data_IF_328135515549
#
_entry.id   IF_328135515549
#
_cell.length_a   1.000
_cell.length_b   1.000
_cell.length_c   1.000
_cell.angle_alpha   90.00
_cell.angle_beta   90.00
_cell.angle_gamma   90.00
#
_symmetry.space_group_name_H-M   'P 1'
#
loop_
_entity.id
_entity.type
_entity.pdbx_description
1 polymer ?
#
# COMPACT_ATOMS: atom_id res chain seq x y z
N UNK A 1 46.31 -2.62 10.97
CA UNK A 1 45.72 -1.59 10.90
C UNK A 1 44.54 -1.95 10.07
N UNK A 2 43.34 -2.68 10.18
CA UNK A 2 42.19 -2.86 9.12
C UNK A 2 40.92 -2.24 9.64
N UNK A 3 40.51 -1.43 8.69
CA UNK A 3 39.54 -0.23 9.74
C UNK A 3 38.15 -1.13 9.59
N UNK A 4 37.54 -0.95 11.22
CA UNK A 4 35.94 -1.16 11.41
C UNK A 4 34.94 -0.15 10.84
N UNK A 5 34.48 -0.19 9.49
CA UNK A 5 32.99 0.07 9.27
C UNK A 5 32.08 -0.74 8.34
N UNK A 6 31.57 -1.81 9.26
CA UNK A 6 30.66 -2.52 8.60
C UNK A 6 29.87 -3.15 9.96
N UNK A 7 29.45 -2.76 10.70
CA UNK A 7 28.21 -3.49 11.18
C UNK A 7 27.59 -2.07 12.14
N UNK A 8 26.28 -1.19 11.82
CA UNK A 8 25.51 -0.36 12.67
C UNK A 8 24.17 -0.17 11.52
N UNK A 9 23.61 -1.33 11.45
CA UNK A 9 22.31 -1.05 11.35
C UNK A 9 21.43 -2.33 12.22
N UNK A 10 22.25 -3.61 12.67
CA UNK A 10 22.05 -4.99 13.16
C UNK A 10 21.97 -4.87 14.75
N UNK A 11 22.57 -4.02 15.13
CA UNK A 11 23.04 -3.75 16.69
C UNK A 11 22.05 -2.39 17.29
N UNK A 12 21.61 -1.94 16.67
CA UNK A 12 19.77 -1.13 17.70
C UNK A 12 19.09 -1.58 18.02
N UNK A 13 19.07 -3.14 17.97
CA UNK A 13 18.09 -3.70 18.14
C UNK A 13 18.20 -4.66 19.79
N UNK A 14 19.46 -4.35 19.85
CA UNK A 14 20.03 -5.71 21.57
C UNK A 14 20.65 -4.95 22.81
N UNK A 15 20.17 -3.73 22.93
CA UNK A 15 20.04 -2.88 23.94
C UNK A 15 18.33 -2.59 24.69
N UNK A 16 17.71 -3.04 25.10
CA UNK A 16 16.47 -3.11 25.96
C UNK A 16 16.10 -4.86 26.54
N UNK A 17 16.82 -4.99 27.44
CA UNK A 17 16.39 -6.16 28.08
C UNK A 17 14.71 -5.99 28.77
N UNK A 18 13.83 -5.34 27.49
CA UNK A 18 12.43 -6.00 28.41
C UNK A 18 12.28 -7.10 27.24
N UNK A 19 11.82 -8.18 27.32
CA UNK A 19 11.30 -9.40 26.75
C UNK A 19 9.41 -9.00 26.83
N UNK A 20 9.07 -7.69 26.17
CA UNK A 20 8.00 -7.46 25.75
C UNK A 20 8.35 -8.04 24.33
N UNK A 21 7.73 -9.60 23.89
CA UNK A 21 7.85 -9.65 22.95
C UNK A 21 6.80 -8.58 22.03
N UNK A 22 6.63 -8.31 20.93
CA UNK A 22 5.83 -7.23 20.09
C UNK A 22 4.37 -8.33 19.86
N UNK A 23 3.62 -7.26 20.24
CA UNK A 23 2.29 -8.07 20.01
C UNK A 23 1.99 -9.01 18.70
N UNK A 24 2.56 -7.83 17.97
CA UNK A 24 2.05 -8.15 16.45
C UNK A 24 2.77 -8.92 15.71
N UNK A 25 3.36 -9.67 16.68
CA UNK A 25 4.16 -11.14 15.96
C UNK A 25 3.34 -12.05 15.31
N UNK A 26 2.22 -12.12 15.19
CA UNK A 26 1.63 -12.92 14.24
C UNK A 26 -0.21 -11.97 14.30
N UNK A 27 -0.76 -12.20 12.92
CA UNK A 27 -2.29 -12.09 12.68
C UNK A 27 -2.53 -13.48 12.20
N UNK A 28 -4.19 -13.24 12.53
CA UNK A 28 -5.15 -14.55 12.24
C UNK A 28 -5.52 -14.00 10.74
N UNK A 29 -5.89 -12.62 10.84
CA UNK A 29 -6.18 -11.94 9.57
C UNK A 29 -5.64 -10.85 8.87
N UNK A 30 -5.38 -10.02 7.73
CA UNK A 30 -4.93 -9.02 7.18
C UNK A 30 -6.18 -8.76 6.82
N UNK A 31 -6.41 -7.55 6.56
CA UNK A 31 -8.13 -6.87 5.88
C UNK A 31 -7.47 -5.80 5.30
N UNK A 32 -7.41 -5.58 4.11
CA UNK A 32 -6.82 -4.70 3.20
C UNK A 32 -8.17 -4.04 2.44
N UNK A 33 -8.39 -2.42 2.39
CA UNK A 33 -9.08 -1.50 1.82
C UNK A 33 -7.82 -0.52 0.73
N UNK A 34 -8.16 -0.62 0.20
CA UNK A 34 -7.03 -0.16 -0.83
C UNK A 34 -7.82 0.23 -2.57
N UNK A 35 -6.56 0.34 -2.91
CA UNK A 35 -6.65 0.45 -4.57
C UNK A 35 -5.53 -0.22 -5.35
N UNK A 36 -5.33 -0.26 -6.21
CA UNK A 36 -4.72 -0.58 -7.71
C UNK A 36 -3.01 -1.33 -6.66
N UNK A 37 -2.40 -0.90 -5.49
CA UNK A 37 -1.40 -1.30 -5.06
C UNK A 37 -1.31 -2.34 -4.00
N UNK A 38 -2.62 -2.91 -3.87
CA UNK A 38 -3.50 -3.77 -3.02
C UNK A 38 -4.19 -4.68 -3.75
N UNK A 39 -4.74 -4.01 -4.60
CA UNK A 39 -6.03 -5.30 -5.01
C UNK A 39 -5.35 -6.52 -5.85
N UNK A 40 -5.58 -7.68 -5.22
CA UNK A 40 -5.32 -9.38 -5.89
C UNK A 40 -6.48 -9.37 -7.03
N UNK A 41 -7.37 -9.03 -7.43
CA UNK A 41 -7.92 -9.19 -8.53
C UNK A 41 -9.50 -8.93 -8.66
N UNK A 42 -10.36 -7.79 -7.98
CA UNK A 42 -11.31 -7.53 -7.60
C UNK A 42 -11.67 -6.64 -8.61
N UNK A 43 -10.49 -6.34 -9.54
CA UNK A 43 -11.12 -5.41 -11.00
C UNK A 43 -11.31 -6.53 -11.90
N UNK A 44 -10.42 -7.60 -11.40
CA UNK A 44 -10.10 -8.43 -12.71
C UNK A 44 -11.64 -9.47 -12.55
N UNK A 45 -12.04 -9.41 -11.32
CA UNK A 45 -13.25 -9.92 -11.22
C UNK A 45 -14.55 -9.25 -11.78
N UNK A 46 -14.35 -8.35 -11.55
CA UNK A 46 -15.73 -6.98 -12.04
C UNK A 46 -15.23 -7.03 -13.64
N UNK A 47 -14.73 -7.06 -14.31
CA UNK A 47 -13.80 -7.28 -15.72
C UNK A 47 -14.49 -8.56 -16.47
N UNK A 48 -14.77 -9.71 -16.03
CA UNK A 48 -15.08 -10.60 -16.44
C UNK A 48 -13.67 -11.48 -16.52
N UNK A 49 -12.78 -11.02 -16.04
CA UNK A 49 -11.17 -11.53 -16.10
C UNK A 49 -10.14 -11.13 -17.67
N UNK A 50 -11.12 -10.02 -17.67
CA UNK A 50 -10.70 -8.82 -18.77
C UNK A 50 -9.52 -8.06 -18.54
N UNK A 51 -9.52 -7.42 -17.42
CA UNK A 51 -8.49 -5.96 -16.73
C UNK A 51 -8.17 -6.38 -15.83
N UNK A 52 -7.18 -6.35 -15.07
CA UNK A 52 -5.81 -5.97 -16.18
C UNK A 52 -5.72 -6.92 -17.42
N UNK A 53 -5.32 -6.86 -18.36
CA UNK A 53 -5.49 -7.94 -19.27
C UNK A 53 -3.94 -8.40 -18.87
N UNK A 54 -3.65 -9.65 -18.74
CA UNK A 54 -3.33 -10.87 -18.07
C UNK A 54 -2.93 -11.98 -19.11
N UNK A 55 -2.17 -12.56 -19.51
CA UNK A 55 -0.87 -11.53 -19.44
C UNK A 55 -0.82 -10.09 -20.21
N UNK A 56 -0.01 -9.01 -19.74
CA UNK A 56 1.34 -9.41 -19.12
C UNK A 56 1.15 -9.10 -17.73
N UNK A 57 0.03 -8.10 -17.34
CA UNK A 57 -0.03 -8.65 -15.87
C UNK A 57 -0.21 -9.54 -14.93
N UNK A 58 -0.02 -9.94 -13.95
CA UNK A 58 -0.40 -11.30 -13.16
C UNK A 58 -1.89 -11.71 -12.72
N UNK A 59 -2.34 -12.49 -12.99
CA UNK A 59 -3.99 -13.07 -12.41
C UNK A 59 -4.37 -11.86 -12.14
N UNK A 60 -4.53 -10.19 -12.90
CA UNK A 60 -5.59 -9.26 -12.47
C UNK A 60 -5.19 -8.76 -11.42
N UNK A 61 -3.88 -8.24 -11.08
CA UNK A 61 -2.79 -7.57 -10.06
C UNK A 61 -2.49 -6.54 -11.13
N UNK A 62 -2.43 -5.55 -10.34
CA UNK A 62 -1.63 -4.35 -11.14
C UNK A 62 0.01 -4.45 -11.24
N UNK A 63 0.86 -5.76 -11.73
CA UNK A 63 1.98 -5.68 -11.40
C UNK A 63 2.59 -7.17 -12.35
N UNK A 64 3.84 -7.46 -12.27
CA UNK A 64 4.06 -8.75 -12.75
C UNK A 64 4.09 -9.58 -11.91
N UNK A 65 3.71 -9.84 -11.21
CA UNK A 65 3.11 -10.91 -9.58
C UNK A 65 2.37 -10.40 -8.80
N UNK A 66 2.79 -10.95 -7.85
CA UNK A 66 1.75 -10.34 -6.58
C UNK A 66 2.39 -9.18 -5.82
N UNK A 67 1.23 -8.43 -5.17
CA UNK A 67 1.50 -7.48 -4.67
C UNK A 67 1.71 -7.28 -3.05
N UNK A 68 2.17 -6.19 -2.47
CA UNK A 68 2.71 -6.27 -1.06
C UNK A 68 2.18 -6.80 -0.42
N UNK A 69 1.21 -6.51 0.11
CA UNK A 69 -0.14 -6.98 1.00
C UNK A 69 -0.34 -8.53 1.17
N UNK A 70 -0.09 -9.58 -0.35
CA UNK A 70 -0.35 -10.53 -0.51
C UNK A 70 1.08 -11.18 0.05
N UNK A 71 2.56 -10.74 0.02
CA UNK A 71 3.85 -11.04 0.59
C UNK A 71 3.76 -10.80 2.06
N UNK A 72 2.81 -9.88 2.65
CA UNK A 72 3.22 -9.55 4.24
C UNK A 72 2.05 -10.92 4.85
N UNK A 73 0.83 -11.07 3.81
CA UNK A 73 -0.14 -11.97 4.61
C UNK A 73 0.62 -13.22 4.87
N UNK A 74 1.47 -13.76 3.33
CA UNK A 74 2.12 -14.69 3.25
C UNK A 74 3.34 -15.09 4.59
N UNK A 75 3.67 -13.92 4.70
CA UNK A 75 4.95 -14.09 5.93
C UNK A 75 4.41 -13.91 7.59
N UNK A 76 3.12 -13.68 7.75
CA UNK A 76 2.49 -13.97 8.67
C UNK A 76 1.65 -14.94 8.98
N UNK A 77 1.32 -15.98 7.41
CA UNK A 77 0.51 -17.28 7.62
C UNK A 77 -1.39 -16.62 7.93
N UNK A 78 -1.07 -15.26 7.97
CA UNK A 78 -2.34 -15.27 8.03
C UNK A 78 -3.71 -14.87 6.54
N UNK A 79 -5.03 -15.27 6.84
CA UNK A 79 -5.88 -15.09 5.62
C UNK A 79 -5.49 -13.65 5.18
N UNK A 80 -5.75 -13.40 3.99
CA UNK A 80 -5.74 -12.35 3.18
C UNK A 80 -7.30 -11.56 2.91
N UNK A 81 -8.10 -11.15 3.33
CA UNK A 81 -9.32 -10.58 2.95
C UNK A 81 -9.01 -9.01 1.91
N UNK A 82 -9.29 -8.64 1.13
CA UNK A 82 -8.79 -8.04 0.04
C UNK A 82 -10.20 -7.44 -0.16
N UNK A 83 -9.97 -5.96 -0.06
CA UNK A 83 -11.66 -5.30 -0.15
C UNK A 83 -10.61 -3.76 -1.12
N UNK A 84 -9.42 -4.27 -1.33
CA UNK A 84 -9.22 -2.95 -2.82
C UNK A 84 -9.76 -3.01 -3.87
N UNK A 85 -9.75 -2.30 -4.88
CA UNK A 85 -9.82 -2.04 -6.20
C UNK A 85 -9.29 -1.08 -6.49
N UNK A 86 -8.33 -1.76 -7.98
CA UNK A 86 -7.60 -0.89 -8.49
C UNK A 86 -9.09 0.69 -9.05
N UNK A 87 -8.39 2.07 -9.59
CA UNK A 87 -9.04 2.65 -8.99
C UNK A 87 -9.23 3.57 -7.99
N UNK A 88 -9.53 2.49 -6.94
CA UNK A 88 -10.26 3.37 -5.75
C UNK A 88 -9.43 4.63 -5.72
N UNK A 89 -10.82 5.47 -5.09
CA UNK A 89 -10.33 7.17 -4.65
C UNK A 89 -10.79 7.05 -3.13
N UNK A 90 -10.23 8.05 -2.51
CA UNK A 90 -10.65 7.99 -0.81
C UNK A 90 -12.37 7.71 -0.35
N UNK A 91 -12.79 8.48 -0.98
CA UNK A 91 -14.42 8.06 -1.23
C UNK A 91 -15.02 8.90 -2.92
N UNK A 92 -15.99 7.99 -2.94
CA UNK A 92 -17.10 8.14 -4.29
C UNK A 92 -17.42 9.40 -3.86
N UNK A 93 -17.69 9.99 -3.06
CA UNK A 93 -18.55 11.72 -2.86
C UNK A 93 -18.12 12.36 -2.94
N UNK A 94 -16.46 12.57 -3.05
CA UNK A 94 -15.15 13.74 -3.26
C UNK A 94 -15.14 13.15 -4.60
N UNK A 95 -14.19 12.31 -4.92
CA UNK A 95 -13.79 11.53 -6.29
C UNK A 95 -14.53 10.28 -6.81
N UNK A 96 -15.42 10.16 -8.09
CA UNK A 96 -16.10 9.00 -8.46
C UNK A 96 -14.16 8.09 -8.55
N UNK A 97 -14.36 6.97 -8.13
CA UNK A 97 -13.73 5.83 -8.38
C UNK A 97 -13.92 5.22 -9.69
N UNK A 98 -13.42 4.97 -10.87
CA UNK A 98 -14.09 4.79 -11.96
C UNK A 98 -12.45 4.70 -12.88
N UNK A 99 -13.07 3.49 -13.69
CA UNK A 99 -11.79 3.30 -15.15
C UNK A 99 -12.82 3.00 -16.36
N UNK A 100 -11.93 3.47 -18.00
CA UNK A 100 -12.63 2.99 -18.98
C UNK A 100 -11.85 1.16 -19.36
N UNK A 101 -12.69 0.44 -19.80
CA UNK A 101 -12.15 -0.86 -20.32
C UNK A 101 -13.42 -1.41 -21.56
N UNK A 102 -12.70 -1.87 -22.55
CA UNK A 102 -13.97 -2.30 -23.71
C UNK A 102 -15.19 -1.33 -23.79
N UNK A 103 -14.76 -0.29 -23.97
CA UNK A 103 -16.09 0.57 -24.35
C UNK A 103 -17.20 0.84 -23.24
N UNK A 104 -16.33 0.47 -22.15
CA UNK A 104 -17.50 0.48 -20.76
C UNK A 104 -16.97 1.01 -19.56
N UNK A 105 -17.46 2.12 -18.90
CA UNK A 105 -17.42 2.78 -18.15
C UNK A 105 -17.47 1.97 -16.74
N UNK A 106 -16.85 1.55 -16.15
CA UNK A 106 -16.57 0.99 -14.83
C UNK A 106 -16.33 1.94 -13.38
N UNK A 107 -18.18 1.71 -12.60
CA UNK A 107 -17.15 2.15 -11.58
C UNK A 107 -16.75 1.54 -10.57
N UNK A 108 -15.90 1.93 -8.92
CA UNK A 108 -15.78 0.84 -8.31
C UNK A 108 -15.76 1.80 -7.10
N UNK A 109 -15.60 1.05 -5.94
CA UNK A 109 -15.51 1.69 -4.54
C UNK A 109 -14.37 2.56 -4.00
N UNK A 110 -14.85 3.61 -4.02
CA UNK A 110 -13.47 3.89 -2.76
C UNK A 110 -13.48 3.81 -1.58
N UNK A 111 -12.14 3.95 -1.05
CA UNK A 111 -11.88 3.41 0.12
C UNK A 111 -13.08 3.28 1.45
N UNK A 112 -13.77 4.63 1.57
CA UNK A 112 -14.87 5.12 2.26
C UNK A 112 -15.66 3.75 2.37
N UNK A 113 -16.36 3.71 0.93
CA UNK A 113 -17.23 2.70 0.61
C UNK A 113 -17.09 1.40 0.70
N UNK A 114 -15.51 0.64 0.25
CA UNK A 114 -15.10 0.02 0.66
C UNK A 114 -15.50 -0.80 1.97
N UNK A 115 -15.11 0.27 3.18
CA UNK A 115 -14.78 -0.27 4.66
C UNK A 115 -16.42 -0.14 4.96
N UNK A 116 -17.10 0.85 4.97
CA UNK A 116 -19.03 0.95 4.70
C UNK A 116 -19.63 -0.68 4.33
N UNK A 117 -19.18 -1.27 3.46
CA UNK A 117 -19.75 -2.28 2.97
C UNK A 117 -19.11 -3.95 3.40
N UNK A 118 -17.83 -3.52 4.01
CA UNK A 118 -17.53 -4.16 5.26
C UNK A 118 -17.47 -4.43 6.56
N UNK A 119 -18.51 -3.06 7.19
CA UNK A 119 -18.79 -3.00 8.36
C UNK A 119 -20.38 -3.48 8.34
N UNK A 120 -21.04 -3.51 7.01
CA UNK A 120 -22.15 -3.71 7.19
C UNK A 120 -22.45 -5.56 6.75
N UNK A 121 -21.28 -5.92 6.45
CA UNK A 121 -21.75 -7.48 6.23
C UNK A 121 -21.10 -8.29 7.48
N UNK A 122 -20.15 -7.76 8.28
CA UNK A 122 -19.58 -8.49 9.11
C UNK A 122 -19.76 -7.80 10.65
N UNK A 123 -20.40 -7.48 10.94
CA UNK A 123 -20.82 -7.02 12.42
C UNK A 123 -20.75 -8.26 13.31
N UNK A 124 -20.17 -7.43 14.34
CA UNK A 124 -19.95 -8.45 15.38
C UNK A 124 -18.78 -9.77 15.84
N UNK A 125 -17.58 -9.33 14.82
CA UNK A 125 -16.60 -10.26 14.77
C UNK A 125 -15.47 -9.67 15.72
N UNK A 126 -14.75 -10.74 16.40
CA UNK A 126 -13.59 -10.77 17.01
C UNK A 126 -12.21 -10.12 15.77
N UNK A 127 -11.97 -8.93 16.18
CA UNK A 127 -10.69 -8.73 15.13
C UNK A 127 -9.07 -8.48 16.02
N UNK A 128 -8.96 -8.97 16.99
CA UNK A 128 -7.94 -8.66 18.12
C UNK A 128 -6.78 -9.35 17.43
N UNK A 129 -7.00 -10.00 16.67
CA UNK A 129 -5.57 -10.44 15.90
C UNK A 129 -5.72 -10.29 14.32
N UNK A 130 -6.01 -9.00 14.30
CA UNK A 130 -6.62 -8.27 12.55
C UNK A 130 -5.97 -7.06 12.49
N UNK A 131 -4.90 -7.68 11.62
CA UNK A 131 -4.43 -6.23 10.84
C UNK A 131 -5.31 -5.36 9.83
N UNK A 132 -5.52 -4.13 9.92
CA UNK A 132 -6.34 -3.77 9.01
C UNK A 132 -5.59 -2.73 8.58
N UNK A 133 -6.13 -2.32 7.10
CA UNK A 133 -4.80 -1.55 6.05
C UNK A 133 -5.32 -0.95 5.26
N UNK A 134 -5.36 0.54 5.36
CA UNK A 134 -5.84 1.56 4.79
C UNK A 134 -4.82 1.95 3.53
N UNK A 135 -4.95 1.11 2.69
CA UNK A 135 -3.60 1.31 1.43
C UNK A 135 -4.25 2.44 0.08
N UNK A 136 -4.22 3.75 0.69
CA UNK A 136 -4.38 4.94 -0.36
C UNK A 136 -3.48 5.31 -0.94
N UNK A 137 -3.11 5.13 -2.63
CA UNK A 137 -1.99 5.72 -3.63
C UNK A 137 -2.24 7.01 -4.26
N UNK A 138 -2.99 7.70 -3.88
CA UNK A 138 -3.41 8.60 -4.09
C UNK A 138 -4.27 9.00 -5.62
N UNK A 139 -5.15 7.75 -6.43
CA UNK A 139 -6.57 8.34 -7.28
C UNK A 139 -7.36 9.58 -7.55
N UNK A 140 -7.70 10.41 -6.26
CA UNK A 140 -7.40 11.28 -6.17
C UNK A 140 -7.10 12.49 -6.74
N UNK A 141 -5.83 12.42 -6.42
CA UNK A 141 -5.15 13.52 -7.00
C UNK A 141 -4.81 13.27 -8.55
N UNK A 142 -4.60 12.09 -9.09
CA UNK A 142 -4.97 11.61 -10.55
C UNK A 142 -5.77 12.11 -11.48
N UNK A 143 -6.82 11.75 -10.82
CA UNK A 143 -8.30 12.12 -11.62
C UNK A 143 -8.33 13.46 -11.71
N UNK A 144 -8.12 14.56 -10.70
CA UNK A 144 -7.76 15.79 -10.61
C UNK A 144 -7.52 16.86 -10.87
N UNK A 145 -6.32 16.05 -11.93
CA UNK A 145 -5.04 16.61 -12.31
C UNK A 145 -4.61 17.74 -11.05
N UNK A 146 -4.61 16.97 -10.01
CA UNK A 146 -3.88 17.60 -8.63
C UNK A 146 -5.11 18.91 -7.85
N UNK A 147 -6.13 18.54 -8.11
CA UNK A 147 -6.95 19.38 -8.42
C UNK A 147 -7.74 20.06 -6.76
N UNK A 148 -7.85 18.57 -6.53
CA UNK A 148 -7.99 18.13 -4.67
C UNK A 148 -7.25 19.05 -3.93
N UNK A 149 -7.37 19.83 -2.80
CA UNK A 149 -6.43 19.95 -1.86
C UNK A 149 -6.25 17.93 -0.80
N UNK A 150 -5.23 18.03 -0.63
CA UNK A 150 -4.96 17.34 0.30
C UNK A 150 -5.34 17.09 1.76
N UNK A 151 -5.79 18.17 2.20
CA UNK A 151 -6.28 18.01 3.50
C UNK A 151 -7.82 17.85 3.31
N UNK A 152 -8.48 17.21 1.88
CA UNK A 152 -9.85 17.34 1.79
C UNK A 152 -10.03 15.89 1.85
N UNK A 153 -8.58 15.00 1.01
CA UNK A 153 -9.13 13.37 0.96
C UNK A 153 -8.44 12.61 1.98
N UNK A 154 -7.71 13.35 3.12
CA UNK A 154 -6.65 12.83 4.35
C UNK A 154 -8.45 13.27 5.31
N UNK A 155 -9.08 14.41 5.31
CA UNK A 155 -10.26 14.04 6.22
C UNK A 155 -11.33 12.92 5.90
N UNK A 156 -11.33 12.63 4.51
CA UNK A 156 -12.08 11.51 4.52
C UNK A 156 -11.67 10.05 4.63
N UNK A 157 -10.11 10.01 4.51
CA UNK A 157 -9.40 8.51 5.09
C UNK A 157 -9.76 8.78 6.75
N UNK A 158 -9.50 10.11 7.27
CA UNK A 158 -9.41 9.55 8.83
C UNK A 158 -10.69 9.30 9.25
N UNK A 159 -11.61 10.16 8.98
CA UNK A 159 -13.08 9.61 8.86
C UNK A 159 -13.57 8.25 8.94
N UNK A 160 -13.25 7.52 7.69
CA UNK A 160 -13.38 6.09 7.37
C UNK A 160 -11.87 5.13 8.69
N UNK A 161 -11.38 5.84 9.03
CA UNK A 161 -10.79 5.06 10.24
C UNK A 161 -11.41 5.03 11.18
N UNK A 162 -11.84 6.01 11.68
CA UNK A 162 -13.11 6.68 12.77
C UNK A 162 -14.27 5.75 12.45
N UNK A 163 -15.11 5.14 11.70
CA UNK A 163 -15.98 4.15 11.37
C UNK A 163 -14.80 2.91 11.62
N UNK A 164 -13.98 2.90 11.46
CA UNK A 164 -13.38 1.38 11.65
C UNK A 164 -13.14 1.16 13.10
N UNK A 165 -12.96 2.17 13.72
CA UNK A 165 -12.57 2.31 15.38
C UNK A 165 -14.28 2.00 15.93
N UNK A 166 -15.20 2.88 15.81
CA UNK A 166 -16.15 3.02 16.24
C UNK A 166 -17.01 1.66 16.01
N UNK A 167 -16.72 0.70 15.05
CA UNK A 167 -18.16 -0.17 14.97
C UNK A 167 -17.16 -1.38 14.83
N UNK A 168 -15.96 -1.47 15.16
CA UNK A 168 -14.95 -2.68 14.46
C UNK A 168 -14.25 -2.82 15.74
N UNK A 169 -13.94 -2.12 16.46
CA UNK A 169 -12.89 -1.78 17.70
C UNK A 169 -11.28 -2.55 17.54
N UNK A 170 -10.54 -2.19 16.28
CA UNK A 170 -9.75 -2.84 15.76
C UNK A 170 -8.61 -2.52 16.90
N UNK A 171 -7.93 -3.55 17.21
CA UNK A 171 -6.38 -3.46 17.92
C UNK A 171 -5.40 -2.73 16.71
N UNK A 172 -5.31 -2.75 15.93
CA UNK A 172 -4.06 -2.08 15.04
C UNK A 172 -4.26 -1.71 13.55
N UNK A 173 -4.13 -0.61 13.14
CA UNK A 173 -4.55 -0.38 11.52
C UNK A 173 -2.80 0.85 10.91
N UNK A 174 -2.98 -0.17 9.94
CA UNK A 174 -1.87 0.13 9.04
C UNK A 174 -1.95 1.59 8.04
N UNK A 175 -1.43 2.40 7.90
CA UNK A 175 -1.49 3.50 6.67
C UNK A 175 -0.52 3.71 6.29
N UNK A 176 -0.12 3.10 4.88
CA UNK A 176 1.08 3.62 4.08
C UNK A 176 1.25 5.19 3.63
N UNK A 177 2.42 5.76 4.11
CA UNK A 177 2.42 6.80 2.85
C UNK A 177 2.37 6.70 1.18
N UNK A 178 1.80 7.54 0.37
CA UNK A 178 1.56 7.44 -1.06
C UNK A 178 3.40 7.45 -1.27
N UNK A 179 3.92 6.21 -2.36
CA UNK A 179 5.38 6.37 -2.62
C UNK A 179 6.01 7.47 -3.50
N UNK A 180 6.66 8.57 -3.61
CA UNK A 180 7.23 9.08 -4.51
C UNK A 180 8.04 8.57 -5.49
N UNK A 181 7.75 8.35 -6.82
CA UNK A 181 8.32 8.02 -7.91
C UNK A 181 9.09 8.75 -8.67
N UNK A 182 10.23 7.92 -9.03
CA UNK A 182 10.58 8.98 -10.98
C UNK A 182 10.01 9.07 -11.36
N UNK A 183 9.99 10.86 -12.21
CA UNK A 183 9.79 11.09 -12.93
C UNK A 183 8.15 11.54 -12.75
N UNK A 184 7.45 11.98 -11.85
CA UNK A 184 5.75 11.63 -11.20
C UNK A 184 5.71 13.17 -11.28
N UNK A 185 5.10 13.98 -11.86
CA UNK A 185 4.47 15.12 -11.89
C UNK A 185 3.54 15.32 -10.41
N UNK A 186 3.39 14.53 -9.96
CA UNK A 186 2.20 14.44 -8.57
C UNK A 186 3.18 14.45 -7.28
N UNK A 187 4.54 14.01 -7.41
CA UNK A 187 5.36 14.40 -5.98
C UNK A 187 5.44 15.39 -4.99
N UNK A 188 5.03 16.74 -5.38
CA UNK A 188 4.43 17.60 -4.75
C UNK A 188 3.74 17.69 -4.16
N UNK A 189 2.92 17.30 -4.45
CA UNK A 189 1.63 16.69 -3.96
C UNK A 189 0.96 15.78 -3.28
N UNK A 190 1.74 14.61 -3.42
CA UNK A 190 2.24 13.78 -2.92
C UNK A 190 2.98 13.61 -1.49
N UNK A 191 4.06 14.71 -1.50
CA UNK A 191 4.92 14.96 -0.45
C UNK A 191 4.20 16.06 0.63
N UNK A 192 2.82 16.78 -0.03
CA UNK A 192 1.66 17.86 1.03
C UNK A 192 0.89 16.63 1.60
N UNK A 193 0.43 15.58 0.73
CA UNK A 193 -0.27 14.74 0.92
C UNK A 193 0.39 13.83 2.31
N UNK A 194 1.58 13.49 2.17
CA UNK A 194 1.93 12.36 3.59
C UNK A 194 2.49 13.43 4.27
N UNK A 195 2.65 14.15 4.60
CA UNK A 195 3.04 15.04 5.31
C UNK A 195 1.82 15.50 6.10
N UNK A 196 0.47 15.93 5.54
CA UNK A 196 -0.71 15.72 6.26
C UNK A 196 -1.42 14.75 6.72
N UNK A 197 -0.71 13.45 6.25
CA UNK A 197 -1.42 12.30 6.61
C UNK A 197 -0.69 12.04 8.18
N UNK A 198 0.68 12.71 8.05
CA UNK A 198 1.17 11.69 9.78
C UNK A 198 0.76 13.03 10.59
N UNK A 199 0.14 14.14 10.20
CA UNK A 199 0.04 14.92 11.12
C UNK A 199 -1.49 14.75 12.02
N UNK A 200 -2.23 14.27 10.69
CA UNK A 200 -3.64 13.80 11.15
C UNK A 200 -3.40 12.56 11.61
N UNK A 201 -2.79 11.33 11.58
CA UNK A 201 -2.86 10.01 12.30
C UNK A 201 -2.37 10.62 13.55
N UNK A 202 -1.06 11.00 13.79
CA UNK A 202 -0.91 11.85 15.64
C UNK A 202 -1.95 12.69 15.99
N UNK A 203 -2.55 13.41 15.37
CA UNK A 203 -4.13 13.59 16.34
C UNK A 203 -4.84 12.42 16.56
N UNK A 204 -5.30 11.33 15.74
CA UNK A 204 -6.16 10.38 15.81
C UNK A 204 -5.43 9.74 16.56
N UNK A 205 -4.33 9.17 16.54
CA UNK A 205 -3.75 8.49 17.55
C UNK A 205 -4.06 8.94 19.11
N UNK A 206 -3.99 9.73 18.94
CA UNK A 206 -3.79 11.04 20.44
C UNK A 206 -5.76 10.94 21.37
N UNK A 207 -6.48 10.62 19.77
CA UNK A 207 -7.93 10.42 20.61
C UNK A 207 -8.01 8.86 20.42
N UNK A 208 -7.15 8.23 19.74
CA UNK A 208 -7.72 6.67 20.09
C UNK A 208 -6.60 5.82 20.66
N UNK A 209 -6.66 6.17 22.09
CA UNK A 209 -5.31 5.56 22.55
C UNK A 209 -5.52 4.19 22.47
N UNK A 210 -6.82 3.12 22.55
CA UNK A 210 -6.54 1.90 22.18
C UNK A 210 -6.12 1.30 21.05
N UNK A 211 -5.72 1.91 20.43
CA UNK A 211 -5.48 1.73 18.84
C UNK A 211 -4.47 1.92 18.33
N UNK A 212 -3.39 0.76 18.08
CA UNK A 212 -1.94 1.20 17.52
C UNK A 212 -2.03 1.43 15.94
N UNK A 213 -1.93 3.11 15.89
CA UNK A 213 -1.48 3.23 14.46
C UNK A 213 -0.35 3.44 14.27
N UNK A 214 0.17 2.84 13.22
CA UNK A 214 1.23 2.70 12.31
C UNK A 214 1.02 3.36 10.76
N UNK A 215 1.79 4.19 10.95
CA UNK A 215 2.29 5.12 9.70
C UNK A 215 3.08 4.48 8.98
N UNK A 216 3.49 3.25 8.04
CA UNK A 216 4.41 2.91 7.04
C UNK A 216 5.07 4.09 6.46
N UNK A 217 6.30 3.92 6.14
CA UNK A 217 7.17 5.44 5.67
C UNK A 217 7.26 4.97 4.02
N UNK A 218 6.30 4.51 3.20
CA UNK A 218 6.46 3.93 1.94
C UNK A 218 7.64 4.82 0.77
N UNK A 219 7.17 6.36 1.29
CA UNK A 219 8.20 7.15 0.36
C UNK A 219 9.58 7.18 0.96
N UNK A 220 9.93 6.92 2.34
CA UNK A 220 10.95 7.31 2.69
C UNK A 220 11.87 6.04 2.38
N UNK A 221 10.73 4.71 2.23
CA UNK A 221 11.70 3.49 2.10
C UNK A 221 11.95 3.23 0.64
N UNK A 222 11.29 4.02 -0.16
CA UNK A 222 11.31 3.50 -1.52
C UNK A 222 12.57 4.56 -2.25
N UNK A 223 12.42 5.84 -1.33
CA UNK A 223 13.29 6.60 -1.55
C UNK A 223 15.11 6.67 -1.09
N UNK A 224 15.17 5.57 -0.09
CA UNK A 224 16.36 5.12 0.15
C UNK A 224 16.86 3.74 -0.36
N UNK A 225 15.69 3.06 -1.10
CA UNK A 225 16.24 2.40 -2.16
C UNK A 225 16.92 2.81 -3.28
N UNK A 226 16.07 3.70 -4.10
CA UNK A 226 16.67 4.19 -4.99
C UNK A 226 17.89 4.69 -5.21
N UNK A 227 18.21 5.30 -3.71
CA UNK A 227 19.91 5.97 -3.47
C UNK A 227 20.67 4.79 -3.08
N UNK A 228 20.43 3.66 -2.57
CA UNK A 228 21.17 2.91 -2.06
C UNK A 228 21.83 1.96 -3.10
N UNK A 229 23.35 1.32 -3.73
CA UNK A 229 23.60 0.90 -4.81
C UNK A 229 23.78 -0.63 -4.16
N UNK A 230 23.95 -1.00 -3.13
CA UNK A 230 24.02 -2.52 -2.04
C UNK A 230 22.74 -3.12 -2.43
N UNK A 231 21.55 -2.16 -2.34
CA UNK A 231 20.03 -2.92 -2.32
C UNK A 231 19.57 -2.97 -3.68
N UNK A 232 20.03 -1.91 -4.56
CA UNK A 232 20.23 -1.73 -5.89
C UNK A 232 20.48 -3.44 -6.40
N UNK A 233 21.46 -4.22 -6.10
CA UNK A 233 22.33 -4.96 -6.41
C UNK A 233 22.32 -5.97 -6.06
N UNK A 234 21.94 -6.37 -4.38
CA UNK A 234 21.24 -7.12 -3.47
C UNK A 234 19.43 -8.11 -4.38
N UNK A 235 18.74 -6.76 -4.89
CA UNK A 235 17.89 -7.28 -5.26
C UNK A 235 17.56 -7.08 -7.01
N UNK A 236 18.83 -7.01 -7.57
CA UNK A 236 19.50 -7.20 -9.04
C UNK A 236 18.32 -6.54 -9.87
N UNK A 237 18.41 -5.16 -9.33
CA UNK A 237 17.01 -3.74 -9.87
C UNK A 237 18.39 -2.63 -10.78
N UNK A 238 18.46 -2.85 -11.52
CA UNK A 238 19.27 -2.17 -12.99
C UNK A 238 18.79 -0.82 -12.87
N UNK A 239 17.54 -1.07 -13.60
CA UNK A 239 16.35 0.13 -13.69
C UNK A 239 15.19 0.35 -12.44
N UNK A 240 15.91 1.69 -12.32
CA UNK A 240 14.75 2.77 -11.23
C UNK A 240 14.36 4.06 -11.75
N UNK A 241 14.15 4.39 -13.21
CA UNK A 241 13.29 5.37 -13.71
C UNK A 241 12.47 5.19 -15.17
N UNK A 242 12.44 3.39 -15.89
CA UNK A 242 11.74 3.62 -16.82
C UNK A 242 10.88 2.51 -16.56
N UNK A 243 9.89 2.43 -16.71
CA UNK A 243 8.97 0.88 -16.72
C UNK A 243 8.85 0.12 -17.38
N UNK A 244 8.72 -0.78 -17.62
CA UNK A 244 9.11 -2.39 -18.06
C UNK A 244 7.84 -2.90 -19.27
N UNK A 245 6.79 -2.10 -18.66
CA UNK A 245 5.41 -2.04 -19.77
C UNK A 245 4.38 -0.66 -19.39
N UNK A 246 3.81 -0.18 -20.60
CA UNK A 246 2.64 0.89 -20.61
C UNK A 246 1.15 0.44 -19.64
N UNK A 247 0.05 1.49 -19.37
CA UNK A 247 -0.65 0.78 -19.36
C UNK A 247 -1.52 1.03 -20.51
N UNK A 248 -1.35 1.86 -21.68
CA UNK A 248 -1.78 2.36 -23.48
C UNK A 248 -1.00 1.18 -24.11
N UNK A 249 0.01 0.37 -24.18
CA UNK A 249 0.25 -0.82 -24.53
C UNK A 249 0.64 -1.90 -23.91
N UNK A 250 0.13 -2.50 -22.98
CA UNK A 250 0.37 -3.47 -22.13
C UNK A 250 1.01 -4.87 -22.88
N UNK A 251 0.91 -4.94 -24.32
CA UNK A 251 2.17 -6.23 -25.13
C UNK A 251 3.27 -5.69 -25.22
N UNK A 252 3.63 -4.48 -25.06
CA UNK A 252 4.77 -4.41 -25.29
C UNK A 252 5.45 -4.32 -23.88
N UNK A 253 6.33 -5.51 -23.41
CA UNK A 253 7.15 -6.18 -21.79
C UNK A 253 8.12 -5.94 -22.40
N UNK A 254 9.25 -5.04 -21.68
CA UNK A 254 10.67 -5.04 -21.31
C UNK A 254 11.52 -6.80 -21.67
N UNK A 255 12.25 -7.13 -21.45
CA UNK A 255 13.09 -8.14 -22.06
C UNK A 255 13.29 -8.89 -20.69
N UNK A 256 13.65 -7.37 -19.51
CA UNK A 256 14.29 -8.05 -18.15
C UNK A 256 13.02 -7.27 -17.20
N UNK A 257 11.98 -7.88 -16.80
CA UNK A 257 11.23 -7.16 -16.02
C UNK A 257 11.23 -7.62 -14.71
N UNK A 258 11.99 -8.84 -14.16
CA UNK A 258 12.81 -9.02 -13.07
C UNK A 258 13.61 -7.94 -12.46
N UNK A 259 15.07 -7.15 -13.48
CA UNK A 259 15.63 -6.05 -13.47
C UNK A 259 14.66 -4.80 -13.15
N UNK A 260 14.10 -4.62 -12.96
CA UNK A 260 12.94 -3.19 -13.47
C UNK A 260 12.08 -2.82 -12.16
N UNK A 261 12.60 -1.81 -11.11
CA UNK A 261 12.06 -1.08 -10.01
C UNK A 261 10.11 -0.66 -10.58
N UNK A 262 9.88 -0.25 -11.65
CA UNK A 262 8.42 0.32 -12.26
C UNK A 262 8.00 -0.77 -13.14
N UNK A 263 6.88 -1.84 -13.11
CA UNK A 263 6.26 -2.42 -13.96
C UNK A 263 5.27 -1.26 -14.76
N UNK A 264 4.67 -0.38 -14.49
CA UNK A 264 4.43 0.11 -15.47
C UNK A 264 4.38 1.80 -14.56
N UNK A 265 3.86 2.73 -15.36
CA UNK A 265 3.92 4.05 -15.09
C UNK A 265 3.70 4.84 -13.77
N UNK A 266 2.91 3.91 -13.04
CA UNK A 266 2.62 3.91 -11.62
C UNK A 266 2.66 3.44 -10.65
N UNK A 267 3.28 1.80 -10.78
CA UNK A 267 3.26 0.62 -10.28
C UNK A 267 4.61 -0.42 -10.46
N UNK A 268 4.72 -0.74 -9.19
CA UNK A 268 6.20 -1.56 -8.97
C UNK A 268 5.72 -2.79 -8.85
N UNK A 269 7.17 -3.18 -9.49
CA UNK A 269 7.20 -4.98 -10.04
C UNK A 269 6.89 -5.82 -9.09
N UNK A 270 6.66 -6.98 -9.14
CA UNK A 270 6.06 -7.83 -8.14
C UNK A 270 7.45 -8.24 -6.77
N UNK A 271 9.10 -8.31 -7.42
CA UNK A 271 9.94 -8.11 -6.96
C UNK A 271 10.51 -6.84 -5.69
N UNK A 272 9.95 -5.69 -5.91
CA UNK A 272 10.48 -4.60 -5.34
C UNK A 272 8.41 -4.42 -4.35
N UNK A 273 7.60 -5.30 -4.31
CA UNK A 273 6.83 -5.49 -4.15
C UNK A 273 6.52 -6.36 -2.63
N UNK A 274 7.30 -7.53 -2.74
CA UNK A 274 8.07 -8.44 -2.17
C UNK A 274 9.35 -7.59 -1.12
N UNK A 275 9.94 -7.06 -1.61
CA UNK A 275 10.57 -5.92 -0.57
C UNK A 275 10.17 -5.21 0.46
N UNK A 276 8.88 -4.47 -0.15
CA UNK A 276 8.47 -3.71 0.36
C UNK A 276 7.80 -4.59 1.45
N UNK A 277 6.84 -5.77 1.72
CA UNK A 277 5.73 -6.15 2.52
C UNK A 277 7.35 -6.69 3.92
N UNK A 278 8.66 -7.49 3.17
CA UNK A 278 9.56 -7.46 3.97
C UNK A 278 10.01 -6.35 5.00
N UNK A 279 9.78 -5.48 4.76
CA UNK A 279 10.34 -4.00 5.15
C UNK A 279 9.01 -3.82 6.39
N UNK A 280 7.83 -3.96 6.22
CA UNK A 280 6.35 -3.58 7.02
C UNK A 280 6.34 -4.37 7.70
N UNK A 281 6.99 -6.06 7.44
CA UNK A 281 7.02 -7.19 8.69
C UNK A 281 8.16 -6.82 9.64
N UNK A 282 9.37 -6.85 9.56
CA UNK A 282 10.18 -6.04 10.14
C UNK A 282 10.29 -4.93 10.99
N UNK A 283 8.95 -4.00 10.23
CA UNK A 283 8.44 -2.72 11.28
C UNK A 283 7.34 -3.21 12.51
N UNK A 284 6.89 -4.15 11.77
CA UNK A 284 5.78 -4.86 12.59
C UNK A 284 6.04 -5.44 13.94
N UNK A 285 6.94 -6.15 13.58
CA UNK A 285 7.22 -6.91 14.38
C UNK A 285 7.99 -6.09 15.70
N UNK A 286 8.50 -4.95 15.34
CA UNK A 286 9.35 -4.69 16.45
C UNK A 286 8.44 -3.30 17.38
N UNK A 287 7.10 -2.79 16.85
CA UNK A 287 6.41 -2.05 17.52
C UNK A 287 6.15 -3.01 18.93
#
# INVERSE_FOLDING_TARGET
MRSFITINIIIMCLIQLSLETSIWTTFDDIIVFGDSYSDNGNVYALTNKSYPQSPPNYKGRFSNGKVWIEYLAMKYQANLIDKAFGYATSDNGLVPGHFQWDNTNYSVPGIKQQIDFFINSHPNQNYDKTLFVMGYFGNDYRYTNNGIDPSVVISSLIYSASQLVNNLEPRIILFPTIPLLPNSTQNSTFTNHNKVLKNSLDSFSAEHPDVEVFLYPFDEVLLKFRKSADLKEKLNITNIFNNCTSYADASNVCETPENYMLWDEVHLTTKLYEYIANDVYDRLICL
#
